data_IF_666060916628
#
_entry.id   IF_666060916628
#
_cell.length_a   1.000
_cell.length_b   1.000
_cell.length_c   1.000
_cell.angle_alpha   90.00
_cell.angle_beta   90.00
_cell.angle_gamma   90.00
#
_symmetry.space_group_name_H-M   'P 1'
#
loop_
_entity.id
_entity.type
_entity.pdbx_description
1 polymer ?
#
# COMPACT_ATOMS: atom_id res chain seq x y z
N UNK A 1 1.17 -15.69 1.34
CA UNK A 1 2.59 -15.27 2.06
C UNK A 1 2.57 -15.07 3.49
N UNK A 2 1.76 -13.85 3.99
CA UNK A 2 1.69 -12.94 5.10
C UNK A 2 -0.24 -13.42 4.96
N UNK A 3 -0.15 -13.43 6.30
CA UNK A 3 -1.93 -13.58 6.69
C UNK A 3 -2.20 -12.98 8.11
N UNK A 4 -2.62 -12.27 7.98
CA UNK A 4 -3.83 -11.10 9.05
C UNK A 4 -4.82 -11.95 10.02
N UNK A 5 -5.21 -12.58 10.56
CA UNK A 5 -6.68 -13.01 11.20
C UNK A 5 -7.29 -12.78 12.33
N UNK A 6 -8.18 -11.81 12.43
CA UNK A 6 -9.02 -11.52 13.51
C UNK A 6 -7.86 -10.59 14.48
N UNK A 7 -6.83 -9.94 13.44
CA UNK A 7 -5.92 -8.44 14.70
C UNK A 7 -6.44 -8.03 15.05
N UNK A 8 -6.11 -7.70 16.66
CA UNK A 8 -7.04 -6.68 17.52
C UNK A 8 -4.99 -6.08 17.80
N UNK A 9 -5.61 -4.77 18.34
CA UNK A 9 -4.78 -4.07 19.30
C UNK A 9 -4.79 -3.05 20.10
N UNK A 10 -4.81 -3.29 21.39
CA UNK A 10 -5.51 -2.11 22.55
C UNK A 10 -4.51 -2.33 23.10
N UNK A 11 -4.42 -0.34 23.26
CA UNK A 11 -3.30 0.40 24.33
C UNK A 11 -4.01 0.82 25.50
N UNK A 12 -3.36 0.92 26.74
CA UNK A 12 -3.66 1.23 28.23
C UNK A 12 -3.69 3.07 28.02
N UNK A 13 -4.05 3.91 27.81
CA UNK A 13 -3.91 5.12 28.21
C UNK A 13 -4.50 5.64 29.41
N UNK A 14 -3.94 6.98 29.92
CA UNK A 14 -4.86 7.20 31.26
C UNK A 14 -5.97 7.68 30.71
N UNK A 15 -6.31 7.90 29.73
CA UNK A 15 -8.06 7.65 29.45
C UNK A 15 -8.91 7.16 29.08
N UNK A 16 -8.32 5.17 29.33
CA UNK A 16 -8.74 4.51 29.30
C UNK A 16 -8.76 3.33 28.00
N UNK A 17 -8.88 1.94 27.94
CA UNK A 17 -7.98 1.16 26.84
C UNK A 17 -8.63 1.91 25.70
N UNK A 18 -7.96 1.51 24.32
CA UNK A 18 -7.83 2.37 23.30
C UNK A 18 -7.74 1.26 21.80
N UNK A 19 -8.91 0.69 21.65
CA UNK A 19 -8.94 -0.34 20.24
C UNK A 19 -8.45 0.13 19.46
N UNK A 20 -7.25 0.22 18.87
CA UNK A 20 -6.47 0.89 17.48
C UNK A 20 -6.67 -0.38 16.32
N UNK A 21 -6.55 -0.94 17.05
CA UNK A 21 -7.17 -2.25 15.49
C UNK A 21 -8.51 -2.86 16.25
N UNK A 22 -9.59 -2.99 15.84
CA UNK A 22 -10.41 -4.26 15.96
C UNK A 22 -10.98 -5.34 15.13
N UNK A 23 -10.46 -6.60 14.93
CA UNK A 23 -10.69 -7.12 14.32
C UNK A 23 -10.45 -7.42 12.61
N UNK A 24 -8.74 -7.09 12.24
CA UNK A 24 -8.48 -7.12 10.96
C UNK A 24 -8.07 -8.18 10.30
N UNK A 25 -9.00 -8.70 9.55
CA UNK A 25 -8.18 -9.89 8.44
C UNK A 25 -7.78 -9.42 7.37
N UNK A 26 -6.29 -9.99 6.43
CA UNK A 26 -5.78 -9.14 5.59
C UNK A 26 -4.96 -10.39 4.92
N UNK A 27 -4.61 -10.41 4.03
CA UNK A 27 -4.13 -11.64 3.16
C UNK A 27 -2.84 -10.72 2.22
N UNK A 28 -1.64 -11.14 2.44
CA UNK A 28 -0.59 -10.42 1.40
C UNK A 28 0.09 -11.93 0.46
N UNK A 29 -0.38 -12.15 -0.72
CA UNK A 29 -0.26 -12.98 -1.25
C UNK A 29 1.44 -13.00 -2.29
N UNK A 30 2.46 -13.82 -2.35
CA UNK A 30 3.11 -13.98 -3.25
C UNK A 30 3.56 -12.75 -4.47
N UNK A 31 4.45 -11.74 -4.81
CA UNK A 31 4.58 -11.27 -5.93
C UNK A 31 3.33 -9.97 -6.17
N UNK A 32 2.02 -9.93 -4.86
CA UNK A 32 1.13 -9.11 -5.09
C UNK A 32 1.04 -7.83 -3.76
N UNK A 33 0.53 -6.92 -4.47
CA UNK A 33 0.29 -6.05 -3.80
C UNK A 33 -1.08 -5.18 -2.87
N UNK A 34 -1.44 -5.82 -1.39
CA UNK A 34 -2.11 -5.00 -0.75
C UNK A 34 -1.78 -3.56 -0.58
N UNK A 35 -2.53 -2.77 -0.41
CA UNK A 35 -3.10 -1.31 -0.31
C UNK A 35 -3.90 -1.24 1.35
N UNK A 36 -3.35 -0.72 2.22
CA UNK A 36 -3.74 -0.58 3.13
C UNK A 36 -4.05 1.10 3.15
N UNK A 37 -5.33 1.69 3.24
CA UNK A 37 -5.73 3.29 3.00
C UNK A 37 -6.89 3.48 4.30
N UNK A 38 -6.47 4.60 4.79
CA UNK A 38 -7.62 5.32 5.70
C UNK A 38 -7.07 6.48 6.23
N UNK A 39 -7.90 7.49 6.73
CA UNK A 39 -7.50 8.66 7.54
C UNK A 39 -5.74 8.38 8.43
N UNK A 40 -6.05 9.68 8.94
CA UNK A 40 -4.47 9.43 10.15
C UNK A 40 -5.29 8.64 11.42
N UNK A 41 -4.29 7.90 11.89
CA UNK A 41 -4.90 7.62 13.20
C UNK A 41 -6.07 6.52 13.00
N UNK A 42 -6.71 6.15 12.27
CA UNK A 42 -7.27 4.93 11.89
C UNK A 42 -6.69 3.49 12.20
N UNK A 43 -5.59 3.51 12.38
CA UNK A 43 -4.59 2.07 13.17
C UNK A 43 -4.04 1.49 12.10
N UNK A 44 -3.70 2.05 10.95
CA UNK A 44 -2.92 1.08 9.57
C UNK A 44 -1.30 1.28 10.16
N UNK A 45 -0.80 2.11 10.65
CA UNK A 45 0.96 1.88 10.90
C UNK A 45 0.59 0.65 12.36
N UNK A 46 -0.24 0.95 12.80
CA UNK A 46 -0.50 -0.22 14.56
C UNK A 46 -0.84 -1.46 13.27
N UNK A 47 -1.49 -1.70 12.03
CA UNK A 47 -1.64 -3.29 11.97
C UNK A 47 -0.25 -3.48 11.28
N UNK A 48 0.48 -2.52 10.66
CA UNK A 48 1.73 -2.62 10.08
C UNK A 48 3.45 -2.71 10.66
N UNK A 49 2.62 -2.70 12.31
CA UNK A 49 3.59 -3.05 12.96
C UNK A 49 3.77 -4.46 13.71
N UNK A 50 2.37 -4.82 13.60
CA UNK A 50 2.10 -5.54 13.86
C UNK A 50 2.48 -7.45 12.93
N UNK A 51 1.90 -6.94 11.73
CA UNK A 51 2.38 -7.22 10.43
C UNK A 51 3.41 -7.81 10.14
N UNK A 52 4.82 -6.73 10.91
CA UNK A 52 6.04 -6.45 10.53
C UNK A 52 7.18 -7.62 11.89
N UNK A 53 6.02 -7.80 12.83
CA UNK A 53 6.80 -8.51 14.06
C UNK A 53 7.45 -7.26 14.95
N UNK A 54 7.39 -6.38 14.53
CA UNK A 54 7.11 -4.79 15.48
C UNK A 54 6.79 -5.02 16.71
N UNK A 55 5.58 -5.58 17.05
CA UNK A 55 4.75 -5.06 18.17
C UNK A 55 3.53 -6.40 18.06
N UNK A 56 3.66 -6.84 19.38
CA UNK A 56 3.09 -8.41 19.70
C UNK A 56 1.57 -7.54 19.64
N UNK A 57 0.51 -8.36 18.86
CA UNK A 57 -0.91 -7.85 19.20
C UNK A 57 -1.58 -7.97 19.77
N UNK A 58 -2.69 -7.62 20.79
CA UNK A 58 -3.23 -8.06 21.88
C UNK A 58 -4.26 -9.27 21.70
N UNK A 59 -4.95 -9.54 20.96
CA UNK A 59 -5.70 -11.02 19.88
C UNK A 59 -5.55 -11.07 18.94
N UNK A 60 -5.60 -11.92 18.48
CA UNK A 60 -5.54 -12.50 16.94
C UNK A 60 -4.38 -13.08 16.52
N UNK A 61 -3.79 -13.01 15.25
CA UNK A 61 -2.68 -14.32 14.43
C UNK A 61 -1.88 -13.39 13.82
N UNK A 62 -0.97 -13.38 13.78
CA UNK A 62 0.08 -13.03 12.28
C UNK A 62 0.62 -14.11 11.97
N UNK A 63 0.64 -15.00 10.97
CA UNK A 63 0.90 -15.94 9.94
C UNK A 63 2.29 -15.38 9.21
N UNK A 64 2.81 -16.30 8.75
CA UNK A 64 3.95 -16.10 7.75
C UNK A 64 4.25 -17.87 7.03
N UNK A 65 3.91 -17.67 5.85
CA UNK A 65 3.77 -19.45 5.20
C UNK A 65 3.27 -20.23 5.97
N UNK A 66 2.05 -19.64 6.33
CA UNK A 66 1.25 -20.72 7.27
C UNK A 66 1.86 -20.94 8.61
N UNK A 67 2.89 -20.34 9.10
CA UNK A 67 2.96 -20.58 10.14
C UNK A 67 2.98 -19.20 11.20
N UNK A 68 2.23 -19.15 12.52
CA UNK A 68 2.08 -17.91 13.35
C UNK A 68 3.39 -17.95 13.81
N UNK A 69 3.47 -16.05 13.95
CA UNK A 69 4.81 -15.52 15.03
C UNK A 69 5.42 -16.04 16.00
N UNK A 70 3.93 -16.36 16.68
CA UNK A 70 4.57 -16.70 18.24
C UNK A 70 4.74 -18.24 18.03
N UNK A 71 4.71 -19.11 17.68
CA UNK A 71 4.97 -20.64 17.31
C UNK A 71 6.06 -20.73 16.59
N UNK A 72 6.84 -19.70 16.34
CA UNK A 72 8.20 -19.63 15.34
C UNK A 72 9.35 -19.85 16.62
N UNK A 73 10.69 -20.64 16.22
CA UNK A 73 11.97 -20.39 17.11
C UNK A 73 12.34 -19.71 17.17
N UNK A 74 13.70 -19.40 17.53
CA UNK A 74 14.69 -18.46 17.15
C UNK A 74 15.47 -17.85 15.87
N UNK A 75 15.38 -19.34 15.08
CA UNK A 75 15.88 -19.40 13.80
C UNK A 75 15.03 -19.01 13.05
N UNK A 76 13.56 -19.33 12.93
CA UNK A 76 12.14 -19.34 12.18
C UNK A 76 12.04 -17.60 12.31
N UNK A 77 12.29 -16.72 13.38
CA UNK A 77 12.21 -15.61 13.67
C UNK A 77 12.77 -15.08 13.07
N UNK A 78 14.35 -15.53 12.98
CA UNK A 78 15.12 -14.25 11.77
C UNK A 78 15.29 -14.73 10.76
N UNK A 79 14.72 -15.61 9.82
CA UNK A 79 14.15 -15.86 8.96
C UNK A 79 13.01 -14.91 8.06
N UNK A 80 11.80 -14.88 9.02
CA UNK A 80 11.04 -14.05 9.00
C UNK A 80 11.55 -12.65 9.38
N UNK A 81 12.17 -12.31 10.03
CA UNK A 81 13.09 -10.54 10.10
C UNK A 81 13.49 -10.45 8.74
N UNK A 82 13.91 -11.28 8.18
CA UNK A 82 15.18 -10.95 6.67
C UNK A 82 13.97 -11.40 5.67
N UNK A 83 12.91 -12.45 5.61
CA UNK A 83 12.10 -11.99 4.52
C UNK A 83 11.11 -10.90 4.56
N UNK A 84 11.08 -10.23 5.60
CA UNK A 84 9.96 -9.06 5.86
C UNK A 84 10.64 -8.31 6.08
N UNK A 85 10.71 -6.85 5.34
CA UNK A 85 10.95 -5.89 5.43
C UNK A 85 10.32 -4.32 6.28
N UNK A 86 10.44 -3.54 6.87
CA UNK A 86 9.75 -2.38 7.13
C UNK A 86 10.37 -1.35 6.51
N UNK A 87 9.94 -0.60 5.70
CA UNK A 87 10.30 1.13 5.65
C UNK A 87 9.22 2.07 6.57
N UNK A 88 9.67 2.67 7.02
CA UNK A 88 9.26 3.69 7.94
C UNK A 88 8.72 4.79 7.38
N UNK A 89 7.42 5.59 7.95
CA UNK A 89 7.47 7.12 7.76
C UNK A 89 7.97 7.91 7.60
N UNK A 90 9.21 7.94 8.71
CA UNK A 90 10.17 8.97 8.32
C UNK A 90 11.18 8.58 8.36
N UNK A 91 11.73 9.04 7.08
CA UNK A 91 13.57 8.97 7.09
C UNK A 91 14.31 9.11 7.85
N UNK A 92 14.04 10.22 8.54
CA UNK A 92 15.37 11.23 9.68
C UNK A 92 15.24 10.17 10.44
N UNK A 93 14.36 9.58 11.05
CA UNK A 93 14.16 8.98 12.62
C UNK A 93 14.98 7.37 11.58
N UNK A 94 15.00 6.88 10.88
CA UNK A 94 14.85 5.66 10.26
C UNK A 94 16.27 5.29 10.68
N UNK A 95 17.48 6.21 10.08
CA UNK A 95 18.59 6.47 9.91
C UNK A 95 19.47 6.66 11.17
N UNK A 96 20.59 6.24 11.56
CA UNK A 96 21.37 6.67 12.60
C UNK A 96 22.15 7.57 11.88
N UNK A 97 22.03 8.76 12.86
CA UNK A 97 23.51 10.00 12.23
C UNK A 97 24.23 9.55 12.33
N UNK A 98 24.99 9.05 13.34
CA UNK A 98 26.24 8.86 13.48
C UNK A 98 26.65 7.71 12.64
N UNK A 99 25.99 7.28 11.50
CA UNK A 99 26.50 6.34 11.17
C UNK A 99 26.63 6.73 9.67
N UNK A 100 27.60 6.07 8.85
CA UNK A 100 27.36 6.44 7.28
C UNK A 100 26.54 5.64 6.98
N UNK A 101 26.33 5.61 5.17
CA UNK A 101 25.66 5.13 4.23
C UNK A 101 25.88 3.34 4.52
N UNK A 102 27.22 3.39 3.69
CA UNK A 102 27.46 2.23 4.27
C UNK A 102 27.45 1.57 5.12
N UNK A 103 27.84 1.68 6.27
CA UNK A 103 27.62 1.11 7.75
C UNK A 103 26.26 0.94 7.86
N UNK A 104 25.35 1.47 7.56
CA UNK A 104 24.01 1.27 7.58
C UNK A 104 23.34 -0.04 6.47
N UNK A 105 23.80 0.21 5.44
CA UNK A 105 23.22 -0.77 4.18
C UNK A 105 24.76 -2.41 4.45
N UNK A 106 25.15 -1.78 5.41
CA UNK A 106 26.37 -3.39 5.47
C UNK A 106 26.07 -3.73 6.99
N UNK A 107 25.10 -3.51 7.47
CA UNK A 107 24.64 -3.61 8.88
C UNK A 107 23.75 -5.44 9.04
N UNK A 108 22.98 -5.20 8.28
CA UNK A 108 22.28 -6.42 8.07
C UNK A 108 22.65 -7.51 6.95
N UNK A 109 23.41 -7.58 6.02
CA UNK A 109 24.70 -7.96 5.59
C UNK A 109 25.35 -8.57 6.46
N UNK A 110 26.11 -8.24 7.28
CA UNK A 110 26.84 -8.81 8.16
C UNK A 110 26.23 -9.43 9.02
N UNK A 111 25.32 -8.66 9.59
CA UNK A 111 24.66 -9.72 11.14
C UNK A 111 24.29 -10.90 10.50
N UNK A 112 23.47 -11.04 9.40
CA UNK A 112 23.04 -12.37 9.11
C UNK A 112 24.00 -13.12 8.29
N UNK A 113 25.68 -12.59 7.51
CA UNK A 113 26.16 -13.94 7.10
C UNK A 113 26.02 -13.75 5.78
N UNK A 114 25.83 -13.12 5.61
CA UNK A 114 25.30 -12.47 3.62
C UNK A 114 26.79 -12.27 2.75
N UNK A 115 27.86 -11.30 3.66
CA UNK A 115 28.96 -10.91 3.54
C UNK A 115 30.26 -11.68 4.17
N UNK A 116 31.23 -11.90 3.39
CA UNK A 116 32.50 -12.12 4.26
C UNK A 116 33.68 -11.42 4.81
N UNK A 117 33.57 -10.49 3.83
CA UNK A 117 34.70 -9.41 4.54
C UNK A 117 34.20 -7.80 3.93
N UNK A 118 34.42 -7.25 4.15
CA UNK A 118 34.75 -5.94 3.73
C UNK A 118 34.24 -5.43 2.36
N UNK A 119 35.15 -5.73 1.56
CA UNK A 119 35.03 -5.36 0.09
C UNK A 119 34.23 -5.88 -0.56
N UNK A 120 33.52 -6.97 0.22
CA UNK A 120 31.83 -7.90 -0.59
C UNK A 120 31.19 -7.10 0.07
N UNK A 121 31.33 -6.71 1.43
CA UNK A 121 30.03 -5.33 1.79
C UNK A 121 29.86 -4.13 0.75
N UNK A 122 31.05 -3.67 0.38
CA UNK A 122 31.14 -2.43 -0.10
C UNK A 122 30.75 -2.31 -1.47
N UNK A 123 31.16 -3.64 -2.14
CA UNK A 123 30.32 -3.91 -3.45
C UNK A 123 29.01 -4.02 -3.17
N UNK A 124 28.39 -4.63 -2.25
CA UNK A 124 26.52 -5.36 -2.05
C UNK A 124 25.84 -3.82 -1.91
N UNK A 125 26.61 -3.16 -0.81
CA UNK A 125 26.19 -1.66 -0.41
C UNK A 125 26.31 -0.64 -1.71
N UNK A 126 27.31 -0.99 -3.03
CA UNK A 126 26.91 -0.11 -3.95
C UNK A 126 26.47 -0.33 -5.45
N UNK A 127 26.04 -1.85 -4.99
CA UNK A 127 24.77 -2.60 -6.06
C UNK A 127 23.45 -2.25 -5.38
N UNK A 128 23.14 -1.98 -4.25
CA UNK A 128 21.95 -1.78 -3.47
C UNK A 128 21.58 0.07 -3.89
N UNK A 129 22.78 0.62 -3.63
CA UNK A 129 22.80 2.35 -3.60
C UNK A 129 21.94 2.50 -5.45
N UNK A 130 23.00 1.80 -6.27
CA UNK A 130 22.57 1.66 -7.75
C UNK A 130 21.15 1.13 -8.36
N UNK A 131 20.52 0.43 -7.72
CA UNK A 131 19.25 0.01 -7.68
C UNK A 131 18.37 1.04 -7.26
N UNK A 132 18.66 1.67 -6.09
CA UNK A 132 17.98 2.52 -5.66
C UNK A 132 18.15 4.10 -6.26
N UNK A 133 18.74 4.30 -7.57
CA UNK A 133 19.11 4.99 -8.56
C UNK A 133 19.97 6.40 -7.64
N UNK A 134 20.79 6.10 -6.96
CA UNK A 134 21.85 7.15 -5.88
C UNK A 134 23.24 7.14 -6.91
N UNK A 135 23.24 6.84 -7.88
CA UNK A 135 24.38 7.25 -8.93
C UNK A 135 25.18 8.55 -8.93
N UNK A 136 26.36 8.29 -8.89
CA UNK A 136 27.18 7.14 -8.57
C UNK A 136 27.44 6.80 -6.87
N UNK A 137 27.34 5.57 -6.74
CA UNK A 137 27.21 4.99 -5.53
C UNK A 137 28.69 5.37 -4.60
N UNK A 138 29.71 5.69 -5.11
CA UNK A 138 30.78 5.87 -4.56
C UNK A 138 30.77 7.66 -3.79
N UNK A 139 30.15 8.24 -4.25
CA UNK A 139 29.56 9.43 -3.48
C UNK A 139 28.67 9.60 -1.92
N UNK A 140 28.05 8.66 -2.29
CA UNK A 140 27.34 8.15 -1.10
C UNK A 140 27.87 7.16 0.17
N UNK A 141 28.56 6.59 -0.53
CA UNK A 141 28.99 4.85 0.71
C UNK A 141 29.14 5.54 2.09
N UNK A 142 30.27 6.72 1.77
CA UNK A 142 30.71 7.21 3.17
C UNK A 142 29.91 8.72 3.52
N UNK A 143 29.34 8.98 2.94
CA UNK A 143 28.27 9.89 3.38
C UNK A 143 27.68 9.87 4.63
N UNK A 144 27.84 10.72 5.73
CA UNK A 144 26.53 11.00 6.66
C UNK A 144 24.88 11.10 6.54
N UNK A 145 23.71 10.66 7.30
CA UNK A 145 22.41 11.10 6.52
C UNK A 145 22.63 12.29 6.71
N UNK A 146 23.16 13.67 7.51
CA UNK A 146 23.04 14.96 7.50
C UNK A 146 23.41 15.68 5.85
N UNK A 147 24.24 14.68 5.27
CA UNK A 147 24.69 14.89 3.96
C UNK A 147 23.58 14.82 2.80
N UNK A 148 22.66 14.09 3.11
CA UNK A 148 21.74 13.78 2.07
C UNK A 148 20.59 14.42 2.17
N UNK A 149 20.01 14.51 0.93
CA UNK A 149 18.44 15.38 0.68
C UNK A 149 17.83 14.29 1.42
N UNK A 150 16.52 14.83 1.54
CA UNK A 150 15.02 14.10 1.98
C UNK A 150 15.18 12.46 1.34
N UNK A 151 14.59 13.32 -0.03
CA UNK A 151 14.66 12.10 -1.06
C UNK A 151 16.03 10.84 -1.08
N UNK A 152 17.01 11.58 -1.12
CA UNK A 152 18.30 10.39 -0.99
C UNK A 152 18.20 9.64 0.25
N UNK A 153 17.81 10.17 1.74
CA UNK A 153 17.26 9.39 2.79
C UNK A 153 16.48 8.25 2.49
N UNK A 154 15.26 8.72 1.73
CA UNK A 154 14.53 7.52 1.95
C UNK A 154 15.37 6.76 1.15
N UNK A 155 15.48 6.89 -0.36
CA UNK A 155 16.44 6.29 -0.69
C UNK A 155 17.45 4.69 -0.52
N UNK A 156 18.01 5.85 0.04
CA UNK A 156 18.71 5.03 1.64
C UNK A 156 17.85 3.61 2.35
N UNK A 157 16.99 4.43 3.00
CA UNK A 157 16.24 3.86 3.72
C UNK A 157 15.55 2.23 2.66
N UNK A 158 15.12 2.86 1.41
CA UNK A 158 14.50 1.67 0.91
C UNK A 158 15.93 0.90 0.36
N UNK A 159 17.26 0.97 -0.11
CA UNK A 159 18.10 0.12 -0.23
C UNK A 159 18.34 -0.73 1.08
N UNK A 160 18.33 -0.44 2.41
CA UNK A 160 18.42 -0.81 3.55
C UNK A 160 17.58 -2.12 3.42
N UNK A 161 16.29 -1.76 3.28
CA UNK A 161 14.93 -2.93 3.64
C UNK A 161 15.54 -4.07 2.50
N UNK A 162 15.85 -3.83 1.22
CA UNK A 162 16.34 -4.64 0.51
C UNK A 162 17.41 -5.69 0.39
N UNK A 163 18.85 -5.10 1.16
CA UNK A 163 19.77 -5.55 1.74
C UNK A 163 19.71 -6.94 1.98
N UNK A 164 18.48 -7.41 2.50
CA UNK A 164 18.38 -8.69 3.12
C UNK A 164 17.62 -9.64 2.06
N UNK A 165 17.46 -9.27 0.72
CA UNK A 165 16.19 -9.78 -0.22
C UNK A 165 14.84 -10.17 0.25
N UNK A 166 14.31 -8.87 0.39
CA UNK A 166 13.13 -9.69 1.44
C UNK A 166 12.10 -10.04 0.12
N UNK A 167 10.84 -10.90 0.89
CA UNK A 167 9.98 -11.53 0.09
C UNK A 167 9.05 -10.20 -0.04
N UNK A 168 8.74 -9.67 0.88
CA UNK A 168 7.61 -9.00 1.63
C UNK A 168 8.20 -7.44 2.37
N UNK A 169 7.84 -6.70 1.23
CA UNK A 169 8.22 -5.15 1.82
C UNK A 169 6.51 -4.62 2.55
N UNK A 170 7.29 -4.10 3.90
CA UNK A 170 5.75 -3.35 4.64
C UNK A 170 6.45 -1.80 4.15
N UNK A 171 5.27 -0.96 3.74
CA UNK A 171 6.08 0.49 3.48
C UNK A 171 4.55 1.10 4.01
N UNK A 172 5.27 1.58 5.42
CA UNK A 172 4.07 2.90 6.41
C UNK A 172 4.14 4.33 5.86
N UNK A 173 3.27 4.72 4.61
CA UNK A 173 3.57 6.05 4.74
C UNK A 173 5.15 6.80 4.07
N UNK A 174 5.54 5.99 3.73
CA UNK A 174 6.96 5.79 3.48
C UNK A 174 7.00 7.35 2.42
N UNK A 175 5.95 7.42 1.63
CA UNK A 175 6.05 8.48 0.53
C UNK A 175 4.93 10.03 0.98
N UNK A 176 4.99 9.86 2.09
CA UNK A 176 4.00 11.43 2.80
C UNK A 176 4.46 12.70 3.01
N UNK A 177 6.24 12.25 3.62
CA UNK A 177 6.67 13.33 3.12
C UNK A 177 7.89 14.10 2.44
N UNK A 178 7.67 13.39 1.42
CA UNK A 178 8.57 13.94 0.64
C UNK A 178 8.10 14.54 -0.78
N UNK A 179 8.35 15.54 -1.51
CA UNK A 179 8.06 16.40 -2.75
C UNK A 179 7.40 15.53 -3.60
N UNK A 180 6.31 15.93 -4.53
CA UNK A 180 5.86 15.70 -5.37
C UNK A 180 6.48 14.42 -6.60
N UNK A 181 7.57 14.97 -7.28
CA UNK A 181 8.54 14.31 -7.76
C UNK A 181 9.61 13.28 -7.05
N UNK A 182 9.84 13.70 -5.64
CA UNK A 182 10.14 12.61 -5.44
C UNK A 182 9.84 11.55 -4.90
N UNK A 183 8.42 11.68 -4.86
CA UNK A 183 7.50 10.61 -4.34
C UNK A 183 6.67 9.59 -6.15
N UNK A 184 6.65 10.35 -7.03
CA UNK A 184 6.27 9.56 -8.05
C UNK A 184 7.86 8.63 -8.25
N UNK A 185 8.80 9.22 -8.47
CA UNK A 185 10.46 8.47 -8.93
C UNK A 185 10.55 7.44 -7.57
N UNK A 186 10.04 7.33 -6.26
CA UNK A 186 10.28 6.51 -5.26
C UNK A 186 9.21 5.55 -6.02
N UNK A 187 7.74 5.83 -5.78
CA UNK A 187 7.13 4.45 -6.47
C UNK A 187 7.44 4.11 -7.77
N UNK A 188 7.97 4.97 -8.18
CA UNK A 188 8.65 3.86 -9.86
C UNK A 188 9.73 3.00 -9.52
N UNK A 189 10.46 3.03 -8.79
CA UNK A 189 11.61 2.36 -8.03
C UNK A 189 11.09 1.31 -7.29
N UNK A 190 9.61 1.34 -6.33
CA UNK A 190 8.98 0.37 -5.64
C UNK A 190 8.65 -0.45 -6.80
N UNK A 191 7.88 -0.18 -7.59
CA UNK A 191 6.64 -0.45 -8.87
C UNK A 191 7.73 -1.63 -9.64
N UNK A 192 9.16 -1.11 -9.72
CA UNK A 192 10.26 -2.07 -10.61
C UNK A 192 11.30 -2.83 -9.75
N UNK A 193 10.83 -2.86 -8.51
CA UNK A 193 11.59 -4.02 -7.48
C UNK A 193 10.14 -4.72 -6.99
N UNK A 194 9.48 -4.56 -7.49
CA UNK A 194 8.20 -5.49 -7.24
C UNK A 194 8.25 -6.32 -8.69
N UNK A 195 8.35 -5.76 -10.03
CA UNK A 195 8.13 -6.12 -11.01
C UNK A 195 9.82 -7.60 -11.24
N UNK A 196 10.42 -6.91 -10.94
CA UNK A 196 11.84 -7.69 -11.14
C UNK A 196 11.97 -8.59 -9.69
N UNK A 197 11.92 -8.39 -8.88
CA UNK A 197 12.07 -8.98 -7.49
C UNK A 197 11.27 -9.81 -7.30
N UNK A 198 9.78 -9.78 -7.40
CA UNK A 198 8.76 -10.28 -7.55
C UNK A 198 8.30 -10.53 -5.61
N UNK A 199 8.81 -9.43 -5.25
CA UNK A 199 8.47 -8.71 -3.57
C UNK A 199 7.12 -8.25 -4.13
N UNK A 200 6.73 -8.87 -2.81
CA UNK A 200 4.89 -8.47 -2.35
C UNK A 200 5.47 -7.42 -1.49
N UNK A 201 3.93 -6.50 -1.46
CA UNK A 201 3.53 -5.15 -0.73
C UNK A 201 2.71 -4.95 0.01
N UNK A 202 2.91 -4.71 1.50
CA UNK A 202 1.43 -3.61 1.98
C UNK A 202 2.17 -2.84 2.25
N UNK A 203 1.47 -2.16 1.00
CA UNK A 203 1.63 -0.25 0.77
C UNK A 203 0.30 0.03 1.92
N UNK A 204 1.03 0.97 2.58
CA UNK A 204 0.39 1.79 3.40
C UNK A 204 0.18 3.60 2.89
N UNK A 205 -0.86 3.96 2.63
CA UNK A 205 -1.02 5.79 2.63
C UNK A 205 -2.77 5.95 3.55
N UNK A 206 -2.58 7.67 3.20
CA UNK A 206 -3.86 7.67 3.58
C UNK A 206 -4.47 8.40 2.20
N UNK A 207 -3.62 8.26 1.04
CA UNK A 207 -3.52 9.08 -0.27
C UNK A 207 -4.29 8.05 -0.97
N UNK A 208 -5.59 7.75 -1.73
CA UNK A 208 -6.11 6.84 -3.14
C UNK A 208 -5.54 7.13 -4.05
N UNK A 209 -5.05 8.33 -4.37
CA UNK A 209 -4.64 8.17 -5.71
C UNK A 209 -2.99 7.62 -5.70
N UNK A 210 -2.22 7.59 -4.70
CA UNK A 210 -1.12 6.90 -4.99
C UNK A 210 -1.31 5.45 -4.55
N UNK A 211 -2.47 5.02 -4.06
CA UNK A 211 -3.21 3.92 -3.89
C UNK A 211 -2.99 3.04 -5.13
N UNK A 212 -4.07 3.67 -5.84
CA UNK A 212 -4.40 3.86 -7.56
C UNK A 212 -3.33 3.36 -8.00
N UNK A 213 -1.78 4.37 -8.11
CA UNK A 213 -0.72 4.37 -8.62
C UNK A 213 -0.12 2.69 -8.51
N UNK A 214 0.07 2.74 -7.43
CA UNK A 214 0.68 1.44 -6.73
C UNK A 214 0.02 -0.05 -7.33
N UNK A 215 -1.01 -0.25 -6.54
CA UNK A 215 -1.65 -1.13 -6.49
C UNK A 215 -2.98 -1.45 -7.70
N UNK A 216 -2.78 -1.32 -8.99
CA UNK A 216 -3.77 -0.88 -9.59
C UNK A 216 -4.24 -2.50 -9.93
N UNK A 217 -2.83 -3.35 -10.16
CA UNK A 217 -2.84 -4.87 -10.58
C UNK A 217 -3.28 -5.89 -8.99
N UNK A 218 -3.31 -5.33 -7.94
CA UNK A 218 -3.59 -5.88 -6.94
C UNK A 218 -4.78 -5.25 -6.10
N UNK A 219 -4.72 -5.26 -4.92
CA UNK A 219 -6.02 -5.02 -3.74
C UNK A 219 -5.58 -4.11 -2.90
N UNK A 220 -7.03 -3.31 -2.15
CA UNK A 220 -7.22 -1.97 -1.67
C UNK A 220 -8.31 -2.78 -0.50
N UNK A 221 -7.63 -2.51 0.38
CA UNK A 221 -8.36 -2.65 1.80
C UNK A 221 -8.58 -1.07 2.12
N UNK A 222 -9.84 -0.63 2.85
CA UNK A 222 -10.33 0.77 3.06
C UNK A 222 -10.63 0.66 5.04
N UNK A 223 -9.63 1.06 5.78
CA UNK A 223 -9.88 1.03 7.06
C UNK A 223 -9.98 2.63 8.13
N UNK A 224 -11.05 2.37 8.55
CA UNK A 224 -11.77 3.33 9.18
C UNK A 224 -11.91 2.90 10.81
N UNK A 225 -11.25 4.06 11.58
CA UNK A 225 -11.06 3.76 13.22
C UNK A 225 -11.26 2.24 13.79
N UNK A 226 -10.28 1.68 13.12
CA UNK A 226 -9.49 0.17 13.66
C UNK A 226 -9.76 -0.98 12.99
N UNK A 227 -10.85 -0.86 11.92
CA UNK A 227 -11.37 -2.01 11.06
C UNK A 227 -11.23 -1.72 9.38
N UNK A 228 -11.53 -2.49 9.02
CA UNK A 228 -11.87 -2.53 7.82
C UNK A 228 -13.25 -2.48 7.09
N UNK A 229 -13.36 -1.40 6.35
CA UNK A 229 -14.94 -1.39 5.91
C UNK A 229 -15.30 -1.86 4.16
N UNK A 230 -14.15 -1.61 3.76
CA UNK A 230 -14.38 -2.01 2.46
C UNK A 230 -13.11 -2.66 1.65
N UNK A 231 -12.86 -3.99 1.50
CA UNK A 231 -11.57 -4.58 0.84
C UNK A 231 -12.04 -5.57 -0.33
N UNK A 232 -11.27 -4.97 -1.39
CA UNK A 232 -11.37 -5.70 -3.03
C UNK A 232 -10.08 -5.33 -3.94
N UNK A 233 -10.34 -5.97 -5.23
CA UNK A 233 -9.22 -5.51 -6.12
C UNK A 233 -9.25 -4.39 -6.32
N UNK A 234 -8.43 -3.39 -6.05
CA UNK A 234 -8.00 -1.82 -6.81
C UNK A 234 -9.44 -1.01 -7.90
N UNK A 235 -8.85 -1.68 -8.74
CA UNK A 235 -10.14 -1.10 -10.04
C UNK A 235 -11.42 -1.09 -9.42
N UNK A 236 -12.37 -2.32 -8.65
CA UNK A 236 -13.74 -2.34 -8.59
C UNK A 236 -14.01 -1.52 -7.44
N UNK A 237 -13.18 -1.45 -5.87
CA UNK A 237 -13.21 -0.19 -4.97
C UNK A 237 -13.00 0.99 -5.72
N UNK A 238 -12.02 1.39 -6.31
CA UNK A 238 -11.71 2.47 -6.68
C UNK A 238 -12.45 3.03 -7.78
N UNK A 239 -13.26 2.56 -8.89
CA UNK A 239 -14.00 2.80 -9.79
C UNK A 239 -15.25 3.03 -9.14
N UNK A 240 -15.85 1.75 -8.47
CA UNK A 240 -17.07 1.52 -7.93
C UNK A 240 -17.19 1.24 -6.21
N UNK A 241 -16.82 1.98 -5.70
CA UNK A 241 -16.64 2.07 -3.99
C UNK A 241 -18.33 2.03 -3.40
N UNK A 242 -18.40 1.25 -2.74
CA UNK A 242 -19.64 0.53 -2.22
C UNK A 242 -19.84 1.53 -0.52
N UNK A 243 -19.35 1.40 0.23
CA UNK A 243 -18.69 1.70 1.37
C UNK A 243 -19.14 3.83 1.51
N UNK A 244 -19.88 3.80 1.91
CA UNK A 244 -20.18 5.58 2.09
C UNK A 244 -18.80 6.46 2.40
N UNK A 245 -18.09 5.81 3.64
CA UNK A 245 -16.86 6.24 3.61
C UNK A 245 -15.77 6.34 2.76
N UNK A 246 -15.88 5.37 2.04
CA UNK A 246 -14.90 5.45 0.61
C UNK A 246 -15.32 6.01 -0.63
N UNK A 247 -16.40 6.18 -0.61
CA UNK A 247 -17.46 6.96 -1.44
C UNK A 247 -16.61 8.59 -1.20
N UNK A 248 -16.84 8.89 -0.42
CA UNK A 248 -16.55 10.42 0.85
C UNK A 248 -14.59 10.30 0.49
N UNK A 249 -14.18 9.31 0.83
CA UNK A 249 -12.59 9.98 0.64
C UNK A 249 -12.32 9.68 -0.91
N UNK A 250 -12.74 8.48 -2.29
CA UNK A 250 -12.70 8.89 -3.30
C UNK A 250 -13.13 10.88 -3.87
N UNK A 251 -14.78 11.06 -3.50
CA UNK A 251 -15.37 11.80 -3.86
C UNK A 251 -14.25 13.48 -3.15
N UNK A 252 -13.34 13.47 -1.96
CA UNK A 252 -12.37 14.59 -1.73
C UNK A 252 -11.30 14.23 -2.58
N UNK A 253 -11.01 13.71 -3.33
CA UNK A 253 -9.95 13.42 -4.52
C UNK A 253 -10.01 14.98 -5.23
N UNK A 254 -9.05 15.38 -5.69
CA UNK A 254 -9.44 17.05 -5.98
C UNK A 254 -9.30 16.70 -7.38
N UNK A 255 -10.04 16.33 -8.83
CA UNK A 255 -10.21 16.68 -10.09
C UNK A 255 -9.69 17.98 -10.74
N UNK A 256 -8.52 17.85 -11.02
CA UNK A 256 -7.39 18.74 -11.96
C UNK A 256 -8.00 18.79 -13.33
N UNK A 257 -8.84 18.31 -14.21
CA UNK A 257 -9.79 18.85 -14.96
C UNK A 257 -11.23 19.39 -14.42
N UNK A 258 -11.27 20.56 -14.87
CA UNK A 258 -12.26 21.73 -14.33
C UNK A 258 -13.71 21.10 -15.19
N UNK A 259 -13.62 20.09 -15.55
CA UNK A 259 -15.28 19.87 -16.81
C UNK A 259 -15.34 18.56 -15.73
N UNK A 260 -14.44 17.40 -15.66
CA UNK A 260 -14.45 16.47 -14.62
C UNK A 260 -14.38 16.47 -13.56
N UNK A 261 -14.24 17.96 -13.00
CA UNK A 261 -14.46 18.03 -11.79
C UNK A 261 -16.04 18.92 -11.39
N UNK A 262 -16.23 19.45 -12.37
CA UNK A 262 -17.89 19.50 -12.51
C UNK A 262 -18.65 18.74 -12.33
N UNK A 263 -18.63 17.66 -13.42
CA UNK A 263 -19.37 16.33 -13.39
C UNK A 263 -19.30 15.12 -11.94
N UNK A 264 -17.97 15.52 -11.60
CA UNK A 264 -17.82 15.18 -10.14
C UNK A 264 -18.46 15.78 -8.50
N UNK A 265 -18.82 16.87 -8.66
CA UNK A 265 -19.58 17.77 -7.91
C UNK A 265 -20.40 17.05 -7.14
N UNK A 266 -20.96 15.85 -7.22
CA UNK A 266 -21.29 14.68 -5.65
C UNK A 266 -20.79 14.62 -4.79
N UNK A 267 -19.80 16.19 -4.45
CA UNK A 267 -18.65 15.42 -3.13
C UNK A 267 -20.12 14.79 -2.23
N UNK A 268 -20.02 13.62 -1.77
CA UNK A 268 -20.65 12.83 -0.95
C UNK A 268 -20.65 14.08 0.69
N UNK A 269 -21.78 14.52 0.80
CA UNK A 269 -21.60 15.71 1.70
C UNK A 269 -21.55 14.40 3.16
N UNK A 270 -21.19 14.90 3.78
CA UNK A 270 -20.98 14.00 5.46
C UNK A 270 -22.10 14.61 6.11
N UNK A 271 -22.16 13.95 7.43
CA UNK A 271 -23.11 14.61 8.74
C UNK A 271 -22.82 15.03 8.81
N UNK A 272 -21.20 14.83 9.55
CA UNK A 272 -20.35 15.51 10.10
C UNK A 272 -18.88 15.33 9.88
N UNK A 273 -18.34 16.81 10.28
CA UNK A 273 -16.64 16.98 9.58
C UNK A 273 -15.98 15.62 10.81
N UNK A 274 -16.57 15.76 12.17
CA UNK A 274 -15.85 15.43 13.03
C UNK A 274 -15.58 13.68 12.84
N UNK A 275 -14.44 13.59 13.18
CA UNK A 275 -13.98 11.81 13.80
C UNK A 275 -14.25 11.45 14.80
N UNK A 276 -14.89 10.76 15.21
CA UNK A 276 -15.03 9.67 16.79
C UNK A 276 -13.63 9.56 17.37
N UNK A 277 -13.37 10.04 18.87
CA UNK A 277 -12.77 9.47 19.29
C UNK A 277 -12.58 7.69 19.38
N UNK A 278 -11.29 7.48 19.10
CA UNK A 278 -11.44 6.07 19.74
C UNK A 278 -11.08 5.76 21.15
N UNK A 279 -11.54 6.49 22.13
CA UNK A 279 -11.77 6.14 23.63
C UNK A 279 -13.13 6.39 23.59
N UNK A 280 -14.12 6.57 22.67
CA UNK A 280 -15.07 6.86 22.70
C UNK A 280 -16.11 6.53 21.29
N UNK A 281 -15.79 5.37 21.01
CA UNK A 281 -16.41 4.82 19.51
C UNK A 281 -17.91 4.67 19.78
N UNK A 282 -18.76 5.25 19.01
CA UNK A 282 -20.40 5.12 18.78
C UNK A 282 -21.02 3.79 18.76
N UNK A 283 -22.43 3.35 19.50
CA UNK A 283 -22.37 2.17 19.22
C UNK A 283 -23.01 1.72 17.74
N UNK A 284 -22.68 0.52 17.58
CA UNK A 284 -22.99 -0.02 15.90
C UNK A 284 -21.66 0.09 14.85
N UNK A 285 -22.41 0.71 14.22
CA UNK A 285 -20.81 1.42 12.46
C UNK A 285 -20.39 2.32 13.06
N UNK A 286 -18.83 2.34 13.62
CA UNK A 286 -18.44 3.69 14.00
C UNK A 286 -18.56 4.76 12.57
N UNK A 287 -18.87 3.98 11.51
CA UNK A 287 -18.80 5.72 10.57
C UNK A 287 -20.53 6.40 10.83
N UNK A 288 -21.25 5.50 11.51
CA UNK A 288 -22.80 6.14 11.18
C UNK A 288 -22.83 7.63 11.55
N UNK A 289 -22.22 8.03 12.64
CA UNK A 289 -22.25 9.78 12.83
C UNK A 289 -21.97 9.93 11.63
N UNK A 290 -21.19 10.08 10.41
CA UNK A 290 -20.69 10.90 9.49
C UNK A 290 -21.70 10.42 8.10
N UNK A 291 -22.25 9.27 8.17
CA UNK A 291 -22.54 8.19 7.13
C UNK A 291 -23.96 9.05 6.47
N UNK A 292 -23.86 9.61 5.16
CA UNK A 292 -25.29 10.04 5.03
C UNK A 292 -25.99 9.12 4.29
N UNK A 293 -26.06 7.88 4.29
CA UNK A 293 -26.78 6.68 3.99
C UNK A 293 -27.12 6.24 5.68
N UNK A 294 -27.12 6.93 6.82
CA UNK A 294 -27.29 6.35 8.00
C UNK A 294 -28.99 6.22 8.53
N UNK A 295 -29.37 5.28 8.72
CA UNK A 295 -30.84 4.42 9.38
C UNK A 295 -30.75 3.77 10.53
N UNK A 296 -31.61 4.79 11.52
CA UNK A 296 -31.40 5.01 12.79
C UNK A 296 -32.06 3.61 12.83
N UNK A 297 -31.54 2.67 14.25
CA UNK A 297 -31.99 1.21 14.58
C UNK A 297 -31.49 0.46 13.41
N UNK A 298 -30.88 0.61 12.74
CA UNK A 298 -29.72 -0.58 11.52
C UNK A 298 -28.40 -0.09 12.06
N UNK A 299 -28.29 1.06 11.75
CA UNK A 299 -26.59 1.66 11.77
C UNK A 299 -25.99 1.84 12.85
N UNK A 300 -26.94 2.19 13.98
CA UNK A 300 -26.65 2.29 15.60
C UNK A 300 -27.25 1.17 16.19
N UNK A 301 -27.70 0.39 16.14
CA UNK A 301 -27.59 -1.11 17.13
C UNK A 301 -26.75 -1.79 16.88
N UNK A 302 -26.03 -2.89 16.23
CA UNK A 302 -25.39 -3.61 15.96
C UNK A 302 -23.56 -3.06 14.75
N UNK A 303 -22.82 -3.63 14.98
CA UNK A 303 -21.73 -3.62 14.20
C UNK A 303 -21.79 -4.44 13.37
N UNK A 304 -21.80 -3.99 12.00
CA UNK A 304 -21.56 -4.29 10.21
C UNK A 304 -20.90 -5.55 10.14
N UNK A 305 -20.53 -6.62 9.76
CA UNK A 305 -20.15 -7.83 9.30
C UNK A 305 -18.98 -7.05 8.39
N UNK A 306 -17.37 -7.82 8.08
CA UNK A 306 -17.18 -7.14 6.30
C UNK A 306 -17.71 -8.81 5.73
N UNK A 307 -18.64 -8.69 4.79
CA UNK A 307 -19.86 -9.36 3.72
C UNK A 307 -19.00 -9.65 2.43
N UNK A 308 -19.33 -10.69 1.71
CA UNK A 308 -19.01 -10.10 0.48
C UNK A 308 -20.32 -9.40 -0.52
N UNK A 309 -19.87 -8.38 -1.22
CA UNK A 309 -20.43 -7.29 -2.18
C UNK A 309 -20.94 -8.03 -3.32
N UNK A 310 -20.18 -9.03 -4.05
CA UNK A 310 -20.74 -9.55 -5.40
C UNK A 310 -21.87 -10.16 -5.49
N UNK A 311 -22.58 -10.64 -6.59
CA UNK A 311 -23.58 -11.16 -7.06
C UNK A 311 -23.12 -12.81 -7.58
N UNK A 312 -23.34 -14.42 -7.10
CA UNK A 312 -22.51 -15.19 -7.06
C UNK A 312 -23.23 -15.56 -8.43
N UNK A 313 -23.22 -14.89 -9.58
CA UNK A 313 -23.41 -14.96 -11.18
C UNK A 313 -22.54 -15.28 -12.30
N UNK A 314 -21.29 -14.41 -11.93
CA UNK A 314 -19.88 -13.86 -13.26
C UNK A 314 -18.86 -15.20 -12.54
N UNK A 315 -18.83 -15.92 -13.10
CA UNK A 315 -17.49 -17.20 -13.20
C UNK A 315 -16.32 -16.83 -12.87
N UNK A 316 -16.06 -17.84 -11.38
CA UNK A 316 -14.78 -17.98 -11.07
C UNK A 316 -14.01 -16.94 -10.84
N UNK A 317 -13.82 -15.95 -10.09
CA UNK A 317 -12.65 -15.14 -9.03
C UNK A 317 -12.55 -15.76 -7.65
N UNK A 318 -11.99 -16.25 -7.15
CA UNK A 318 -11.84 -16.54 -5.47
C UNK A 318 -12.32 -15.54 -4.47
N UNK A 319 -11.98 -14.28 -5.00
CA UNK A 319 -11.38 -13.53 -3.63
C UNK A 319 -12.31 -11.87 -4.87
N UNK A 320 -13.94 -12.23 -4.39
CA UNK A 320 -14.93 -11.22 -4.77
C UNK A 320 -14.93 -9.59 -3.60
N UNK A 321 -15.43 -9.01 -3.94
CA UNK A 321 -15.22 -7.49 -2.93
C UNK A 321 -15.77 -7.52 -1.48
N UNK A 322 -15.32 -6.88 -0.67
CA UNK A 322 -16.14 -7.51 0.91
C UNK A 322 -16.18 -5.88 1.03
N UNK A 323 -17.43 -6.43 1.73
CA UNK A 323 -17.58 -4.26 2.64
C UNK A 323 -18.30 -4.66 3.94
N UNK A 324 -18.10 -4.13 4.89
CA UNK A 324 -18.91 -3.76 5.91
C UNK A 324 -19.88 -2.66 5.98
N UNK A 325 -20.59 -2.93 5.78
CA UNK A 325 -21.81 -1.92 6.03
C UNK A 325 -23.74 -2.20 6.08
N UNK A 326 -24.45 -2.12 6.77
CA UNK A 326 -25.85 -2.55 6.49
C UNK A 326 -26.34 -2.45 5.17
N UNK A 327 -26.77 -0.96 5.04
CA UNK A 327 -27.43 -0.60 4.33
C UNK A 327 -26.68 -1.44 2.99
N UNK A 328 -25.69 -1.67 2.54
CA UNK A 328 -25.52 -2.05 0.95
C UNK A 328 -25.57 -3.76 1.11
N UNK A 329 -25.33 -3.90 2.25
CA UNK A 329 -25.45 -5.43 2.61
C UNK A 329 -26.90 -6.06 2.10
N UNK A 330 -27.70 -5.21 2.48
CA UNK A 330 -29.16 -5.27 2.79
C UNK A 330 -29.45 -4.91 1.29
N UNK A 331 -29.16 -3.93 0.23
CA UNK A 331 -29.32 -3.89 -0.93
C UNK A 331 -28.65 -4.61 -2.03
N UNK A 332 -28.07 -4.94 -2.16
CA UNK A 332 -26.95 -6.38 -2.43
C UNK A 332 -28.59 -7.34 -2.34
N UNK A 333 -29.10 -8.13 -0.99
CA UNK A 333 -29.65 -8.99 -0.68
C UNK A 333 -31.04 -8.28 -1.46
N UNK A 334 -30.90 -7.22 -1.55
CA UNK A 334 -33.08 -6.84 -2.54
C UNK A 334 -32.43 -6.69 -3.67
N UNK A 335 -31.71 -6.72 -4.36
CA UNK A 335 -31.74 -6.90 -5.68
C UNK A 335 -31.43 -5.48 -6.69
N UNK A 336 -31.59 -4.64 -5.75
CA UNK A 336 -31.80 -3.16 -5.92
C UNK A 336 -30.68 -2.47 -6.35
N UNK A 337 -29.45 -2.90 -6.03
CA UNK A 337 -27.80 -2.18 -6.50
C UNK A 337 -28.17 -3.14 -7.74
N UNK A 338 -28.67 -2.37 -8.48
CA UNK A 338 -27.35 -2.63 -10.19
C UNK A 338 -26.41 -1.80 -10.23
N UNK A 339 -25.09 -2.79 -10.61
CA UNK A 339 -23.75 -2.53 -11.05
C UNK A 339 -24.41 -1.23 -11.67
N UNK A 340 -24.31 0.34 -11.72
CA UNK A 340 -23.97 0.85 -12.31
C UNK A 340 -22.96 0.37 -14.03
N UNK A 341 -23.76 -0.03 -15.04
CA UNK A 341 -23.06 -0.37 -16.36
C UNK A 341 -21.76 0.39 -15.86
N UNK A 342 -20.56 -0.01 -16.31
CA UNK A 342 -19.59 0.16 -16.45
C UNK A 342 -19.87 0.85 -18.01
N UNK A 343 -19.90 1.78 -18.12
CA UNK A 343 -20.05 1.98 -19.53
C UNK A 343 -18.73 2.32 -20.20
N UNK A 344 -18.81 2.34 -21.58
CA UNK A 344 -17.62 2.01 -22.14
C UNK A 344 -16.63 3.18 -22.23
N UNK A 345 -17.12 4.34 -21.51
CA UNK A 345 -16.54 5.52 -21.35
C UNK A 345 -15.72 5.84 -19.69
N UNK A 346 -15.88 4.61 -19.06
CA UNK A 346 -14.95 4.13 -17.56
C UNK A 346 -14.00 4.35 -17.82
N UNK A 347 -13.17 4.04 -19.00
CA UNK A 347 -11.71 3.19 -19.64
C UNK A 347 -10.97 4.37 -19.52
N UNK A 348 -11.43 5.73 -19.92
CA UNK A 348 -11.06 7.20 -19.80
C UNK A 348 -11.29 8.33 -18.53
N UNK A 349 -11.63 7.55 -17.64
CA UNK A 349 -11.93 8.35 -15.88
C UNK A 349 -10.18 8.19 -15.54
N UNK A 350 -9.21 8.66 -16.23
CA UNK A 350 -7.83 8.73 -15.78
C UNK A 350 -7.92 9.88 -14.82
N UNK A 351 -7.42 9.85 -13.82
CA UNK A 351 -7.10 10.46 -12.97
C UNK A 351 -5.16 10.39 -13.12
N UNK A 352 -5.43 11.07 -14.00
CA UNK A 352 -4.13 11.87 -14.89
C UNK A 352 -3.01 12.68 -13.37
N UNK A 353 -2.04 11.99 -13.43
CA UNK A 353 -0.69 12.30 -12.96
C UNK A 353 0.38 12.91 -14.36
N UNK A 354 -0.15 13.14 -15.43
CA UNK A 354 0.34 13.71 -16.59
C UNK A 354 0.75 15.17 -17.01
N UNK A 355 1.58 15.42 -16.23
CA UNK A 355 2.28 16.38 -16.63
C UNK A 355 4.34 16.03 -16.31
N UNK A 356 4.35 14.75 -17.21
CA UNK A 356 5.69 15.01 -17.15
C UNK A 356 6.10 14.44 -18.69
N UNK A 357 6.99 15.10 -19.36
CA UNK A 357 7.30 14.57 -20.85
C UNK A 357 8.50 13.33 -20.70
N UNK A 358 8.07 12.50 -21.42
CA UNK A 358 9.09 11.56 -21.66
C UNK A 358 8.56 10.07 -21.36
N UNK A 359 7.69 9.34 -21.17
CA UNK A 359 7.10 8.16 -20.96
C UNK A 359 5.83 7.65 -21.71
N UNK A 360 6.29 7.36 -23.49
CA UNK A 360 5.13 6.37 -24.33
C UNK A 360 5.86 5.25 -23.97
N UNK A 361 4.93 3.92 -23.41
CA UNK A 361 5.45 2.67 -23.68
C UNK A 361 5.40 2.20 -25.60
N UNK A 362 6.30 1.92 -26.16
CA UNK A 362 6.34 1.59 -27.37
C UNK A 362 5.08 0.36 -27.64
N UNK A 363 4.37 0.14 -28.44
CA UNK A 363 3.05 -0.32 -28.59
C UNK A 363 3.91 -1.84 -28.75
N UNK A 364 2.80 -3.01 -28.65
CA UNK A 364 3.71 -4.55 -29.69
C UNK A 364 3.64 -4.44 -30.70
N UNK A 365 4.77 -4.32 -31.35
CA UNK A 365 5.16 -4.65 -33.17
C UNK A 365 4.47 -5.93 -33.46
N UNK A 366 3.29 -6.51 -34.17
CA UNK A 366 3.14 -7.29 -35.37
C UNK A 366 4.15 -7.81 -36.02
N UNK A 367 4.62 -8.91 -36.30
CA UNK A 367 5.52 -9.39 -37.19
C UNK A 367 5.15 -8.74 -37.93
N UNK A 368 6.19 -7.89 -38.79
CA UNK A 368 6.29 -7.54 -40.33
C UNK A 368 7.37 -8.56 -41.05
N UNK A 369 6.94 -9.03 -42.12
CA UNK A 369 7.70 -9.55 -42.77
C UNK A 369 9.28 -9.16 -43.76
N UNK A 370 10.19 -9.93 -43.52
CA UNK A 370 11.18 -9.58 -44.54
C UNK A 370 11.14 -9.14 -45.22
N UNK A 371 12.14 -7.44 -45.79
CA UNK A 371 11.80 -7.12 -47.08
C UNK A 371 12.97 -8.22 -48.04
N UNK A 372 12.83 -7.54 -49.17
CA UNK A 372 13.45 -8.50 -50.47
C UNK A 372 14.69 -7.49 -50.63
N UNK A 373 15.72 -7.45 -50.42
CA UNK A 373 17.14 -7.32 -50.78
C UNK A 373 17.14 -6.86 -52.22
N UNK A 374 17.43 -5.72 -52.65
CA UNK A 374 18.13 -4.95 -54.05
C UNK A 374 19.65 -4.74 -53.51
N UNK A 375 20.49 -5.26 -54.39
CA UNK A 375 21.39 -5.12 -54.80
C UNK A 375 22.59 -3.80 -55.21
N UNK A 376 23.50 -3.61 -54.47
CA UNK A 376 24.45 -2.68 -54.83
C UNK A 376 24.55 -1.13 -55.37
N UNK A 377 24.73 -0.38 -54.88
CA UNK A 377 26.37 0.46 -55.35
C UNK A 377 26.84 1.32 -54.33
N UNK A 378 28.03 1.55 -54.84
CA UNK A 378 29.17 2.52 -54.09
C UNK A 378 28.80 3.61 -53.55
N UNK A 379 29.38 4.46 -53.03
CA UNK A 379 30.52 5.34 -53.27
C UNK A 379 30.58 5.63 -51.93
N UNK A 380 32.19 5.70 -51.80
CA UNK A 380 33.11 6.59 -50.83
C UNK A 380 33.13 8.25 -50.45
N UNK A 381 32.98 8.47 -49.26
CA UNK A 381 34.42 9.37 -48.63
C UNK A 381 34.07 9.63 -47.20
#
# INVERSE_FOLDING_TARGET
MLKLSGLEQVFDTKKGPVAAVGGVDLQVNPGKVLCLVGESGCGKTTTARAAAGLTRPTAGTVEFRGKALTAMNGSERAAYRRSVQYIHQDPYAALNPTRTVFSTLSAGLKRHGMVKNRTEARLKAAELLQLVELTPPESYLDSYPHQLSGGQRQRVNVARSLAMNPELLICDESTSMLDVSIRVSLLNTLGRLRDELDVGFLFITHDLAVAKYFAWDGEIAVMYLGKVVEHGPTPEVIGNPQHPYTKALIGAVCEPDPDLARANQSAVQLRSAEIPSLTDLPAGCAFHPRCPAFEPGLCDSAEPSLTLADRAGDGARPQGRRVSCHVVARDLKRGSVRPAAVGQGAADRTLTFDAVPGSRRPAPTTPVDDPPTPRGAAWSA
#
